data_IF_618652733547
#
_entry.id   IF_618652733547
#
_cell.length_a   1.000
_cell.length_b   1.000
_cell.length_c   1.000
_cell.angle_alpha   90.00
_cell.angle_beta   90.00
_cell.angle_gamma   90.00
#
_symmetry.space_group_name_H-M   'P 1'
#
loop_
_entity.id
_entity.type
_entity.pdbx_description
1 polymer ?
#
# COMPACT_ATOMS: atom_id res chain seq x y z
N UNK A 1 -4.07 33.93 -13.56
CA UNK A 1 -2.89 33.45 -12.94
C UNK A 1 -2.78 33.33 -11.82
N UNK A 2 -4.39 33.48 -11.04
CA UNK A 2 -4.56 33.91 -9.05
C UNK A 2 -4.92 32.10 -9.12
N UNK A 3 -5.62 31.65 -10.11
CA UNK A 3 -6.13 29.78 -10.14
C UNK A 3 -4.91 29.25 -10.47
N UNK A 4 -3.95 29.34 -10.80
CA UNK A 4 -2.76 28.78 -11.18
C UNK A 4 -2.20 28.12 -10.35
N UNK A 5 -1.77 29.25 -9.28
CA UNK A 5 -1.30 29.28 -7.87
C UNK A 5 -2.04 28.32 -7.36
N UNK A 6 -3.51 28.05 -7.08
CA UNK A 6 -4.59 27.49 -6.30
C UNK A 6 -4.17 26.16 -6.57
N UNK A 7 -4.41 25.72 -7.53
CA UNK A 7 -4.01 24.29 -8.21
C UNK A 7 -2.48 23.83 -7.89
N UNK A 8 -1.23 24.46 -7.30
CA UNK A 8 -0.29 24.18 -7.44
C UNK A 8 0.34 23.81 -6.32
N UNK A 9 -0.73 24.88 -4.91
CA UNK A 9 -0.72 24.85 -3.55
C UNK A 9 -1.81 23.50 -3.25
N UNK A 10 -3.09 22.99 -4.01
CA UNK A 10 -3.73 21.84 -3.93
C UNK A 10 -2.87 20.48 -3.95
N UNK A 11 -1.80 20.62 -4.93
CA UNK A 11 -1.18 19.31 -5.18
C UNK A 11 0.41 19.63 -4.23
N UNK A 12 0.63 20.56 -4.18
CA UNK A 12 1.48 20.64 -2.58
C UNK A 12 1.07 20.44 -1.55
N UNK A 13 -0.38 20.84 -0.68
CA UNK A 13 -0.69 19.89 0.14
C UNK A 13 -1.65 18.46 -0.17
N UNK A 14 -1.23 17.91 -1.07
CA UNK A 14 -2.12 16.60 -1.17
C UNK A 14 -0.74 15.54 -1.52
N UNK A 15 0.85 16.33 -1.71
CA UNK A 15 1.92 15.45 -1.83
C UNK A 15 2.56 15.43 -0.20
N UNK A 16 2.35 16.39 0.59
CA UNK A 16 2.35 16.33 1.92
C UNK A 16 1.05 15.25 2.59
N UNK A 17 0.31 15.37 2.30
CA UNK A 17 -1.14 14.87 2.68
C UNK A 17 -0.45 13.04 2.56
N UNK A 18 -0.36 12.66 1.49
CA UNK A 18 0.28 11.76 0.94
C UNK A 18 1.72 11.15 1.53
N UNK A 19 2.36 12.15 1.19
CA UNK A 19 3.77 11.34 2.44
C UNK A 19 3.56 11.04 3.73
N UNK A 20 2.39 12.04 4.38
CA UNK A 20 2.08 11.26 6.07
C UNK A 20 1.94 10.12 5.91
N UNK A 21 0.41 9.51 5.07
CA UNK A 21 -0.12 8.32 5.05
C UNK A 21 0.78 7.65 4.84
N UNK A 22 1.90 7.54 3.78
CA UNK A 22 2.88 6.75 3.54
C UNK A 22 3.22 6.75 4.79
N UNK A 23 4.30 7.80 5.60
CA UNK A 23 4.67 7.14 6.98
C UNK A 23 4.32 6.37 7.94
N UNK A 24 3.12 6.81 7.79
CA UNK A 24 2.12 6.88 9.03
C UNK A 24 1.75 5.39 8.98
N UNK A 25 1.19 4.36 7.87
CA UNK A 25 1.13 3.55 7.42
C UNK A 25 2.47 2.00 7.26
N UNK A 26 3.50 2.76 7.13
CA UNK A 26 5.12 1.49 7.30
C UNK A 26 5.26 1.41 8.41
N UNK A 27 5.13 2.22 9.68
CA UNK A 27 4.59 2.31 11.18
C UNK A 27 3.62 1.09 11.65
N UNK A 28 2.54 1.09 10.67
CA UNK A 28 1.39 0.05 10.89
C UNK A 28 1.60 -1.73 10.41
N UNK A 29 2.54 -1.64 9.10
CA UNK A 29 2.31 -2.39 8.27
C UNK A 29 3.56 -3.26 8.28
N UNK A 30 3.62 -4.63 8.03
CA UNK A 30 4.85 -5.10 7.78
C UNK A 30 5.19 -4.40 6.33
N UNK A 31 7.30 -4.27 5.95
CA UNK A 31 7.70 -3.87 4.69
C UNK A 31 7.14 -4.18 3.77
N UNK A 32 7.02 -5.77 3.82
CA UNK A 32 6.52 -6.20 2.58
C UNK A 32 4.74 -5.88 2.08
N UNK A 33 3.95 -5.60 3.09
CA UNK A 33 2.84 -5.01 3.13
C UNK A 33 2.83 -3.60 2.25
N UNK A 34 3.60 -3.20 2.80
CA UNK A 34 3.53 -1.60 2.68
C UNK A 34 4.24 -1.68 0.70
N UNK A 35 5.14 -2.50 0.57
CA UNK A 35 5.21 -2.46 -0.61
C UNK A 35 4.39 -3.09 -1.50
N UNK A 36 3.33 -3.82 -1.25
CA UNK A 36 2.15 -4.52 -1.84
C UNK A 36 0.82 -3.23 -2.09
N UNK A 37 0.81 -2.58 -0.97
CA UNK A 37 0.16 -1.83 -1.14
C UNK A 37 -0.04 -0.84 -2.18
N UNK A 38 1.87 0.03 -2.30
CA UNK A 38 1.86 0.54 -2.96
C UNK A 38 2.00 0.42 -4.39
N UNK A 39 2.40 -1.17 -4.46
CA UNK A 39 1.68 -1.69 -5.98
C UNK A 39 0.41 -1.51 -6.25
N UNK A 40 -0.32 -2.01 -5.33
CA UNK A 40 -2.06 -1.59 -5.55
C UNK A 40 -2.32 -0.13 -6.03
N UNK A 41 -1.90 0.91 -5.57
CA UNK A 41 -2.16 2.29 -4.82
C UNK A 41 -2.10 2.85 -6.84
N UNK A 42 -0.86 2.55 -7.39
CA UNK A 42 -0.60 2.60 -9.11
C UNK A 42 -1.50 2.00 -9.73
N UNK A 43 -2.00 1.00 -9.62
CA UNK A 43 -3.07 0.29 -10.34
C UNK A 43 -4.68 0.99 -10.40
N UNK A 44 -4.80 1.88 -9.25
CA UNK A 44 -5.47 2.57 -8.86
C UNK A 44 -5.91 3.88 -10.22
N UNK A 45 -4.14 4.59 -10.10
CA UNK A 45 -3.95 5.43 -11.34
C UNK A 45 -4.33 5.38 -12.37
N UNK A 46 -3.41 3.92 -13.12
CA UNK A 46 -3.70 3.43 -14.05
C UNK A 46 -5.29 2.99 -14.35
N UNK A 47 -5.84 3.08 -13.69
CA UNK A 47 -7.18 2.14 -14.30
C UNK A 47 -8.42 3.55 -14.71
N UNK A 48 -7.60 4.30 -13.21
CA UNK A 48 -8.30 6.23 -13.64
C UNK A 48 -7.98 6.91 -14.92
N UNK A 49 -6.81 6.55 -15.27
CA UNK A 49 -5.86 7.22 -16.33
C UNK A 49 -6.61 6.28 -17.75
N UNK A 50 -7.08 5.13 -17.93
CA UNK A 50 -7.34 4.24 -19.05
C UNK A 50 -9.31 4.26 -18.87
N UNK A 51 -9.82 4.61 -17.99
CA UNK A 51 -10.94 4.42 -18.08
C UNK A 51 -11.71 6.28 -17.51
N UNK A 52 -10.95 7.02 -17.02
CA UNK A 52 -11.72 8.13 -17.25
C UNK A 52 -10.84 9.36 -18.07
N UNK A 53 -9.78 9.10 -18.41
CA UNK A 53 -9.19 9.64 -19.85
C UNK A 53 -9.23 8.93 -20.99
N UNK A 54 -9.39 8.02 -20.67
CA UNK A 54 -9.67 7.27 -22.13
C UNK A 54 -8.18 6.96 -22.64
N UNK A 55 -7.19 6.46 -21.83
CA UNK A 55 -5.52 6.46 -22.86
C UNK A 55 -5.71 4.91 -23.19
N UNK A 56 -5.54 4.52 -24.48
CA UNK A 56 -5.63 3.33 -25.03
C UNK A 56 -4.28 2.39 -23.93
N UNK A 57 -4.75 1.62 -23.54
CA UNK A 57 -3.95 0.36 -22.97
C UNK A 57 -3.91 -0.89 -23.89
N UNK A 58 -2.52 -0.86 -23.86
CA UNK A 58 -1.86 -2.37 -24.40
C UNK A 58 -2.55 -3.77 -24.42
N UNK A 59 -2.84 -4.84 -24.86
CA UNK A 59 -3.15 -6.24 -23.93
C UNK A 59 -2.66 -6.47 -22.99
N UNK A 60 -0.66 -6.30 -23.52
CA UNK A 60 0.06 -6.46 -21.99
C UNK A 60 -0.50 -5.97 -21.23
N UNK A 61 -0.14 -4.76 -20.84
CA UNK A 61 -0.91 -3.51 -20.05
C UNK A 61 -1.61 -4.23 -19.38
N UNK A 62 -3.18 -4.57 -19.67
CA UNK A 62 -4.17 -4.89 -19.25
C UNK A 62 -4.45 -6.07 -18.50
N UNK A 63 -3.21 -7.28 -19.17
CA UNK A 63 -2.91 -8.74 -18.49
C UNK A 63 -2.20 -8.21 -17.19
N UNK A 64 -1.08 -7.13 -17.17
CA UNK A 64 -0.03 -6.87 -16.07
C UNK A 64 -0.65 -6.50 -14.72
N UNK A 65 -2.04 -5.45 -15.49
CA UNK A 65 -3.03 -5.25 -14.15
C UNK A 65 -3.50 -6.11 -13.49
N UNK A 66 -4.10 -6.60 -14.38
CA UNK A 66 -4.82 -8.02 -13.75
C UNK A 66 -4.10 -9.17 -13.08
N UNK A 67 -2.47 -9.47 -13.51
CA UNK A 67 -1.99 -10.17 -12.35
C UNK A 67 -1.50 -9.22 -11.37
N UNK A 68 -1.20 -7.86 -11.17
CA UNK A 68 -0.65 -7.16 -10.07
C UNK A 68 -2.64 -7.05 -9.29
N UNK A 69 -3.54 -7.05 -9.88
CA UNK A 69 -5.12 -6.95 -8.87
C UNK A 69 -4.78 -8.05 -8.12
N UNK A 70 -4.85 -9.59 -9.19
CA UNK A 70 -5.05 -10.66 -8.23
C UNK A 70 -3.53 -10.69 -7.26
N UNK A 71 -2.75 -10.73 -7.53
CA UNK A 71 -1.42 -10.79 -6.35
C UNK A 71 -1.37 -9.85 -5.34
N UNK A 72 -1.99 -8.78 -5.55
CA UNK A 72 -2.21 -7.69 -4.21
C UNK A 72 -3.89 -7.84 -3.32
N UNK A 73 -4.43 -8.79 -3.94
CA UNK A 73 -6.06 -9.19 -3.55
C UNK A 73 -5.51 -10.67 -2.69
N UNK A 74 -4.61 -11.64 -3.38
CA UNK A 74 -4.11 -12.78 -2.53
C UNK A 74 -3.43 -12.49 -1.44
N UNK A 75 -2.31 -11.58 -1.78
CA UNK A 75 -1.63 -11.38 -0.58
C UNK A 75 -2.14 -10.76 0.35
N UNK A 76 -3.29 -9.87 0.42
CA UNK A 76 -4.33 -9.54 1.64
C UNK A 76 -5.01 -10.47 2.15
N UNK A 77 -5.74 -11.21 1.36
CA UNK A 77 -6.23 -12.26 1.87
C UNK A 77 -5.48 -13.27 3.21
N UNK A 78 -4.09 -13.56 2.40
CA UNK A 78 -3.34 -14.63 3.38
C UNK A 78 -2.81 -13.74 4.61
N UNK A 79 -2.49 -12.77 4.26
CA UNK A 79 -2.36 -11.64 5.65
C UNK A 79 -3.26 -11.72 6.41
N UNK A 80 -4.99 -11.34 6.24
CA UNK A 80 -5.25 -11.76 7.00
C UNK A 80 -5.54 -12.36 7.59
N UNK A 81 -5.66 -13.64 6.96
CA UNK A 81 -5.64 -15.27 7.56
C UNK A 81 -4.23 -15.35 8.65
N UNK A 82 -3.75 -15.04 8.50
CA UNK A 82 -2.38 -15.04 9.95
C UNK A 82 -2.15 -14.25 10.67
N UNK A 83 -2.91 -13.18 10.92
CA UNK A 83 -3.33 -11.71 11.73
C UNK A 83 -4.56 -12.62 12.58
N UNK A 84 -5.24 -13.55 11.98
CA UNK A 84 -6.66 -13.94 13.00
C UNK A 84 -6.18 -15.37 13.70
N UNK A 85 -4.85 -15.76 13.30
CA UNK A 85 -4.48 -16.67 14.51
C UNK A 85 -4.37 -16.02 16.00
N UNK A 86 -4.57 -17.13 16.59
CA UNK A 86 -4.44 -16.54 18.20
C UNK A 86 -2.99 -16.07 18.47
N UNK A 87 -2.52 -14.92 18.58
CA UNK A 87 -1.23 -14.97 19.00
C UNK A 87 -0.61 -15.59 20.37
N UNK A 88 0.53 -16.48 19.79
CA UNK A 88 0.66 -17.65 21.01
C UNK A 88 0.88 -16.90 22.27
N UNK A 89 0.52 -17.24 23.52
CA UNK A 89 0.40 -17.45 24.70
C UNK A 89 2.02 -17.23 24.86
N UNK A 90 3.03 -16.19 24.95
CA UNK A 90 4.42 -16.28 25.20
C UNK A 90 3.95 -16.50 26.47
N UNK A 91 3.98 -17.32 27.40
CA UNK A 91 4.68 -17.50 28.85
C UNK A 91 5.82 -16.81 29.53
N UNK A 92 5.81 -16.31 30.48
CA UNK A 92 6.30 -15.19 30.71
C UNK A 92 8.44 -15.27 31.10
N UNK A 93 8.67 -16.80 31.14
CA UNK A 93 9.91 -17.91 30.24
C UNK A 93 10.21 -17.44 29.69
N UNK A 94 9.43 -17.25 28.08
CA UNK A 94 9.78 -17.02 26.87
C UNK A 94 10.15 -15.95 25.99
N UNK A 95 9.24 -14.72 26.89
CA UNK A 95 9.39 -13.49 27.09
C UNK A 95 11.01 -12.87 27.58
N UNK A 96 11.24 -13.38 28.80
CA UNK A 96 13.44 -13.75 29.07
C UNK A 96 14.16 -14.11 27.95
N UNK A 97 13.67 -14.90 27.55
CA UNK A 97 14.92 -15.47 26.33
C UNK A 97 14.66 -14.73 25.17
N UNK A 98 13.65 -13.81 24.70
CA UNK A 98 13.66 -12.93 23.63
C UNK A 98 14.17 -11.61 24.11
N UNK A 99 14.44 -11.38 25.45
CA UNK A 99 15.25 -10.08 25.43
C UNK A 99 16.48 -10.12 24.69
N UNK A 100 16.73 -9.17 24.27
CA UNK A 100 18.13 -8.98 23.04
C UNK A 100 19.11 -8.98 24.66
N UNK A 101 20.37 -9.87 24.33
CA UNK A 101 20.95 -9.62 25.13
C UNK A 101 22.13 -8.50 24.49
N UNK A 102 22.37 -7.60 25.69
CA UNK A 102 23.10 -6.22 25.63
C UNK A 102 24.42 -6.45 24.70
#
# INVERSE_FOLDING_TARGET
TLGQWGVVAASCANGVAISYAGLRVQQLVTATTFMVLTNANKLIVILYGAVALGERTSLSAAVGMALSLVGSFWYARARAALSARPKPIVDGEAARLLKPVP
#
